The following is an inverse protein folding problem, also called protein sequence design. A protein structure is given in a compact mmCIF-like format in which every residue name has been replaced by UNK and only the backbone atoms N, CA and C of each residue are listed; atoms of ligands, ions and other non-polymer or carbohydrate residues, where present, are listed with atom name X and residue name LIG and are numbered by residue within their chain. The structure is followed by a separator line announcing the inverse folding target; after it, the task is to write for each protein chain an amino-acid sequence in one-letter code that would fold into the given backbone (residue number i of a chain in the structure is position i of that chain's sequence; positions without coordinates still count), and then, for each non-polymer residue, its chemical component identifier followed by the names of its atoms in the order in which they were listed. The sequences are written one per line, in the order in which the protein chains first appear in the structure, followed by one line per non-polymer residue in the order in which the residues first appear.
data_IF_686855569395
#
_entry.id   IF_686855569395
#
_cell.length_a   1.000
_cell.length_b   1.000
_cell.length_c   1.000
_cell.angle_alpha   90.00
_cell.angle_beta   90.00
_cell.angle_gamma   90.00
#
_symmetry.space_group_name_H-M   'P 1'
#
loop_
_entity.id
_entity.type
_entity.pdbx_description
1 polymer ?
#
# COMPACT_ATOMS: atom_id res chain seq x y z
N UNK A 1 62.92 -44.45 27.09
CA UNK A 1 62.64 -43.05 27.37
C UNK A 1 61.44 -43.09 26.92
N UNK A 2 60.90 -41.69 27.42
CA UNK A 2 59.60 -41.45 27.49
C UNK A 2 59.12 -40.55 25.92
N UNK A 3 57.83 -40.32 26.00
CA UNK A 3 57.19 -39.80 24.96
C UNK A 3 57.26 -38.95 23.48
N UNK A 4 56.14 -38.75 22.46
CA UNK A 4 54.98 -38.40 22.76
C UNK A 4 54.05 -38.62 21.30
N UNK A 5 52.95 -38.75 21.66
CA UNK A 5 52.46 -38.44 20.05
C UNK A 5 51.66 -37.27 19.62
N UNK A 6 51.83 -37.55 18.46
CA UNK A 6 51.00 -36.47 17.99
C UNK A 6 50.02 -36.72 16.57
N UNK A 7 48.85 -35.80 17.10
CA UNK A 7 47.78 -36.44 15.77
C UNK A 7 48.09 -35.41 14.39
N UNK A 8 48.35 -35.57 13.66
CA UNK A 8 47.80 -34.95 12.44
C UNK A 8 46.38 -35.33 12.14
N UNK A 9 45.53 -34.67 12.09
CA UNK A 9 44.10 -34.30 12.05
C UNK A 9 44.31 -34.16 10.53
N UNK A 10 43.41 -35.18 9.61
CA UNK A 10 42.42 -35.06 8.87
C UNK A 10 41.81 -33.93 8.63
N UNK A 11 42.55 -32.81 8.10
CA UNK A 11 42.39 -31.58 7.42
C UNK A 11 40.78 -31.99 6.43
N UNK A 12 39.75 -31.80 6.25
CA UNK A 12 38.46 -32.38 5.44
C UNK A 12 38.79 -31.86 4.16
N UNK A 13 39.11 -33.20 3.47
CA UNK A 13 38.84 -32.81 2.08
C UNK A 13 38.29 -31.90 1.33
N UNK A 14 38.53 -30.39 1.39
CA UNK A 14 37.99 -29.80 0.02
C UNK A 14 37.34 -30.11 -1.22
N UNK A 15 36.30 -30.74 -1.12
CA UNK A 15 35.80 -31.26 -2.36
C UNK A 15 35.78 -29.83 -3.10
N UNK A 16 36.22 -30.77 -4.81
CA UNK A 16 36.61 -29.44 -5.82
C UNK A 16 34.94 -29.13 -6.43
N UNK A 17 34.49 -28.50 -5.63
CA UNK A 17 33.42 -27.91 -6.96
C UNK A 17 33.87 -27.29 -7.94
N UNK A 18 32.86 -27.45 -9.00
CA UNK A 18 33.15 -26.78 -10.30
C UNK A 18 33.16 -25.24 -9.99
N UNK A 19 33.88 -23.87 -10.87
CA UNK A 19 33.87 -22.58 -10.59
C UNK A 19 32.86 -21.88 -10.97
N UNK A 20 32.11 -22.73 -11.98
CA UNK A 20 30.62 -22.37 -12.43
C UNK A 20 29.32 -22.24 -11.40
N UNK A 21 29.14 -23.21 -10.81
CA UNK A 21 28.50 -23.28 -9.50
C UNK A 21 28.53 -22.15 -8.46
N UNK A 22 29.83 -21.86 -8.08
CA UNK A 22 29.85 -21.09 -6.94
C UNK A 22 30.12 -19.52 -7.85
N UNK A 23 30.16 -19.61 -9.21
CA UNK A 23 29.98 -18.38 -9.85
C UNK A 23 28.35 -18.17 -9.95
N UNK A 24 27.58 -19.19 -10.07
CA UNK A 24 26.11 -18.86 -10.03
C UNK A 24 25.57 -18.37 -8.76
N UNK A 25 25.90 -18.82 -8.08
CA UNK A 25 25.56 -18.70 -6.85
C UNK A 25 25.93 -17.40 -6.76
N UNK A 26 26.98 -16.73 -6.72
CA UNK A 26 27.12 -15.26 -6.71
C UNK A 26 26.54 -14.65 -7.38
N UNK A 27 25.97 -14.96 -8.80
CA UNK A 27 25.17 -14.63 -9.63
C UNK A 27 23.49 -14.15 -8.91
N UNK A 28 23.28 -14.82 -7.82
CA UNK A 28 22.01 -15.05 -6.86
C UNK A 28 20.94 -15.93 -7.40
N UNK A 29 21.73 -17.41 -7.84
CA UNK A 29 20.81 -18.30 -8.29
C UNK A 29 21.24 -19.67 -7.26
N UNK A 30 21.84 -19.19 -6.09
CA UNK A 30 21.95 -20.21 -4.65
C UNK A 30 21.02 -20.88 -4.41
N UNK A 31 19.74 -20.75 -4.73
CA UNK A 31 18.08 -21.40 -4.72
C UNK A 31 18.31 -23.02 -5.59
N UNK A 32 19.08 -23.04 -6.73
CA UNK A 32 19.12 -24.21 -7.52
C UNK A 32 20.28 -24.74 -6.90
N UNK A 33 21.12 -24.68 -5.61
CA UNK A 33 22.47 -25.76 -5.20
C UNK A 33 21.61 -26.05 -3.75
N UNK A 34 22.35 -26.99 -3.48
CA UNK A 34 22.15 -27.93 -2.14
C UNK A 34 22.99 -26.73 -1.13
N UNK A 35 21.90 -26.99 -0.02
CA UNK A 35 23.03 -26.60 1.54
C UNK A 35 24.48 -26.83 1.38
N UNK A 36 24.92 -28.07 0.95
CA UNK A 36 26.61 -28.23 1.09
C UNK A 36 27.49 -27.59 -0.14
N UNK A 37 26.58 -27.24 -0.96
CA UNK A 37 26.96 -26.52 -2.57
C UNK A 37 27.27 -24.97 -1.84
N UNK A 38 26.71 -24.45 -1.24
CA UNK A 38 26.43 -23.03 -0.50
C UNK A 38 27.80 -23.01 0.26
N UNK A 39 27.63 -23.76 1.43
CA UNK A 39 28.48 -24.21 2.30
C UNK A 39 29.69 -24.21 2.11
N UNK A 40 30.38 -24.96 0.87
CA UNK A 40 31.58 -25.13 0.45
C UNK A 40 31.65 -24.24 -0.65
N UNK A 41 31.03 -23.35 -1.46
CA UNK A 41 30.88 -21.77 -1.71
C UNK A 41 31.64 -21.03 -0.77
N UNK A 42 30.63 -20.82 0.59
CA UNK A 42 31.25 -19.84 1.66
C UNK A 42 32.80 -20.34 2.05
N UNK A 43 33.35 -21.80 2.18
CA UNK A 43 34.37 -21.90 2.59
C UNK A 43 35.46 -21.62 1.83
N UNK A 44 34.98 -21.31 0.37
CA UNK A 44 36.28 -21.08 -0.94
C UNK A 44 36.98 -19.38 -0.58
N UNK A 45 35.90 -18.50 -0.05
CA UNK A 45 36.46 -16.71 0.07
C UNK A 45 37.02 -16.85 1.36
N UNK A 46 37.32 -17.92 2.28
CA UNK A 46 38.76 -17.73 3.30
C UNK A 46 39.69 -17.41 2.60
N UNK A 47 40.06 -17.68 1.90
CA UNK A 47 41.24 -17.75 0.45
C UNK A 47 40.79 -17.00 -0.90
N UNK A 48 41.11 -16.18 -0.39
CA UNK A 48 41.56 -15.13 -2.09
C UNK A 48 42.30 -15.90 -2.90
N UNK A 49 42.88 -15.74 -4.07
CA UNK A 49 43.03 -15.92 -5.35
C UNK A 49 44.67 -15.89 -5.10
N UNK A 50 45.17 -15.08 -4.22
CA UNK A 50 46.64 -14.67 -3.66
C UNK A 50 46.99 -15.10 -2.48
N UNK A 51 45.88 -16.27 -1.61
CA UNK A 51 46.12 -16.79 -0.11
C UNK A 51 45.97 -15.77 0.91
N UNK A 52 45.68 -14.40 0.78
CA UNK A 52 45.07 -13.68 1.88
C UNK A 52 43.88 -14.07 2.51
N UNK A 53 43.79 -14.22 3.78
CA UNK A 53 42.91 -14.91 4.49
C UNK A 53 42.28 -13.34 4.95
N UNK A 54 40.66 -13.90 4.09
CA UNK A 54 39.90 -12.84 4.97
C UNK A 54 38.83 -13.69 6.27
N UNK A 55 38.76 -13.31 7.40
CA UNK A 55 38.27 -13.66 8.24
C UNK A 55 36.49 -13.67 7.88
N UNK A 56 36.09 -14.24 7.33
CA UNK A 56 34.89 -14.74 7.63
C UNK A 56 34.78 -15.77 8.81
N UNK A 57 33.31 -15.36 9.22
CA UNK A 57 33.47 -16.16 10.96
C UNK A 57 32.00 -17.06 9.99
N UNK A 58 33.02 -18.58 10.08
CA UNK A 58 32.50 -19.88 9.64
C UNK A 58 31.37 -19.89 10.93
N UNK A 59 30.37 -20.03 9.99
CA UNK A 59 28.94 -20.65 10.39
C UNK A 59 28.13 -21.56 9.41
N UNK A 60 28.23 -22.36 10.24
CA UNK A 60 28.06 -24.13 9.39
C UNK A 60 26.14 -24.04 9.41
N UNK A 61 25.67 -24.02 8.28
CA UNK A 61 24.12 -23.94 8.13
C UNK A 61 24.05 -25.66 8.45
N UNK A 62 24.61 -26.59 8.03
CA UNK A 62 24.17 -27.78 8.34
C UNK A 62 23.62 -28.02 9.91
N UNK A 63 23.12 -26.97 10.71
CA UNK A 63 22.64 -27.02 11.92
C UNK A 63 20.68 -27.07 11.90
N UNK A 64 21.05 -26.31 10.87
CA UNK A 64 19.24 -25.87 10.64
C UNK A 64 18.96 -26.46 8.75
N UNK A 65 18.04 -27.31 8.59
CA UNK A 65 17.39 -27.70 7.69
C UNK A 65 16.41 -26.92 6.92
N UNK A 66 16.36 -26.00 7.39
CA UNK A 66 15.44 -24.66 7.36
C UNK A 66 15.45 -23.09 7.20
N UNK A 67 16.68 -23.37 5.72
CA UNK A 67 17.19 -22.13 4.77
C UNK A 67 16.71 -22.25 3.37
N UNK A 68 15.26 -22.25 3.10
CA UNK A 68 14.83 -22.36 2.04
C UNK A 68 15.21 -21.07 0.93
N UNK A 69 15.07 -20.21 1.33
CA UNK A 69 14.99 -18.75 0.73
C UNK A 69 17.09 -17.85 0.51
N UNK A 70 17.34 -18.79 1.23
CA UNK A 70 18.83 -18.49 0.66
C UNK A 70 20.22 -17.44 1.51
N UNK A 71 20.93 -17.90 1.46
CA UNK A 71 22.29 -17.07 2.36
C UNK A 71 22.04 -15.46 2.37
N UNK A 72 22.96 -14.85 2.76
CA UNK A 72 23.50 -13.72 2.82
C UNK A 72 24.48 -12.87 2.44
N UNK A 73 25.16 -11.84 2.47
CA UNK A 73 26.29 -11.77 2.31
C UNK A 73 26.24 -10.57 3.02
N UNK A 74 27.69 -10.19 4.32
CA UNK A 74 28.35 -9.41 5.35
C UNK A 74 29.03 -8.26 4.40
N UNK A 75 29.78 -7.59 5.62
CA UNK A 75 30.11 -6.14 5.29
C UNK A 75 31.57 -6.47 4.62
N UNK A 76 32.00 -7.95 4.84
CA UNK A 76 33.52 -8.30 4.14
C UNK A 76 33.09 -9.13 2.39
N UNK A 77 31.91 -9.45 1.74
CA UNK A 77 31.20 -9.70 1.13
C UNK A 77 31.40 -11.44 1.06
N UNK A 78 31.62 -12.03 2.62
CA UNK A 78 31.38 -13.19 3.29
C UNK A 78 29.95 -13.88 3.02
N UNK A 79 29.73 -14.83 2.86
CA UNK A 79 28.75 -15.87 2.79
C UNK A 79 27.80 -16.24 4.11
N UNK A 80 26.84 -15.68 4.46
CA UNK A 80 26.37 -15.80 5.92
C UNK A 80 25.09 -16.84 5.88
N UNK A 81 25.15 -17.45 6.87
CA UNK A 81 24.05 -18.48 7.04
C UNK A 81 22.71 -18.16 7.85
N UNK A 82 22.28 -16.68 7.80
CA UNK A 82 21.23 -16.15 8.35
C UNK A 82 19.81 -16.98 8.24
N UNK A 83 19.48 -18.00 8.79
CA UNK A 83 18.38 -18.91 8.74
C UNK A 83 17.91 -18.24 10.01
N UNK A 84 16.42 -18.58 10.03
CA UNK A 84 15.79 -18.25 10.76
C UNK A 84 15.78 -19.43 12.18
N UNK A 85 15.57 -19.18 13.35
CA UNK A 85 15.79 -19.89 14.47
C UNK A 85 14.68 -20.60 14.65
N UNK A 86 14.73 -21.66 14.96
CA UNK A 86 13.35 -22.39 15.17
C UNK A 86 12.93 -22.01 16.71
N UNK A 87 11.46 -21.39 16.82
CA UNK A 87 10.99 -21.53 17.51
C UNK A 87 10.34 -19.86 17.65
N UNK A 88 10.45 -18.89 16.65
CA UNK A 88 9.72 -17.78 16.23
C UNK A 88 8.73 -18.06 15.20
N UNK A 89 7.62 -18.02 15.02
CA UNK A 89 6.52 -18.36 13.93
C UNK A 89 6.84 -17.51 12.59
N UNK A 90 7.47 -18.28 11.70
CA UNK A 90 8.13 -18.26 9.92
C UNK A 90 7.57 -16.81 9.58
N UNK A 91 8.11 -16.09 10.13
CA UNK A 91 8.19 -14.28 8.89
C UNK A 91 9.10 -14.75 7.87
N UNK A 92 8.06 -14.64 6.81
CA UNK A 92 9.05 -14.04 6.16
C UNK A 92 8.56 -12.77 5.43
N UNK A 93 9.63 -11.81 4.70
CA UNK A 93 9.34 -10.20 4.59
C UNK A 93 8.40 -9.89 5.65
N UNK A 94 8.55 -9.89 7.04
CA UNK A 94 8.02 -9.68 8.30
C UNK A 94 6.90 -10.02 8.71
N UNK A 95 6.07 -9.79 7.13
CA UNK A 95 4.23 -10.34 7.76
C UNK A 95 3.72 -11.14 7.06
N UNK A 96 4.62 -11.73 6.19
CA UNK A 96 4.08 -13.50 5.61
C UNK A 96 4.63 -14.58 6.23
N UNK A 97 3.25 -14.77 6.92
CA UNK A 97 3.59 -16.54 7.65
C UNK A 97 3.52 -17.40 6.94
N UNK A 98 4.93 -18.38 6.71
CA UNK A 98 5.36 -19.10 5.91
C UNK A 98 4.90 -20.86 6.77
N UNK A 99 3.28 -21.21 6.15
CA UNK A 99 3.17 -22.72 6.53
C UNK A 99 4.46 -23.40 5.58
N UNK A 100 4.21 -25.06 5.98
CA UNK A 100 4.86 -26.09 5.83
C UNK A 100 4.13 -26.26 4.05
N UNK A 101 3.28 -26.04 3.87
CA UNK A 101 2.37 -26.29 2.76
C UNK A 101 3.22 -25.41 1.76
N UNK A 102 3.17 -23.87 2.13
CA UNK A 102 3.75 -22.51 1.33
C UNK A 102 5.59 -22.89 1.05
N UNK A 103 6.11 -23.40 2.21
CA UNK A 103 7.32 -23.64 2.03
C UNK A 103 7.98 -24.22 0.89
N UNK A 104 7.34 -25.45 1.21
CA UNK A 104 6.98 -26.83 -0.14
C UNK A 104 7.04 -26.44 -1.35
N UNK A 105 5.84 -25.34 -1.55
CA UNK A 105 5.49 -24.73 -3.13
C UNK A 105 7.04 -24.15 -3.15
N UNK A 106 7.16 -23.24 -2.47
CA UNK A 106 9.05 -22.40 -2.70
C UNK A 106 9.92 -23.19 -2.90
N UNK A 107 9.76 -24.45 -2.36
CA UNK A 107 11.05 -25.39 -2.37
C UNK A 107 10.89 -26.43 -3.60
N UNK A 108 10.14 -26.77 -3.88
CA UNK A 108 10.06 -28.12 -4.93
C UNK A 108 9.81 -27.60 -6.23
N UNK A 109 9.33 -26.18 -6.64
CA UNK A 109 8.70 -25.88 -7.67
C UNK A 109 9.54 -24.79 -8.77
N UNK A 110 10.90 -24.29 -8.11
CA UNK A 110 11.68 -23.63 -8.59
C UNK A 110 11.69 -23.13 -10.11
N UNK A 111 11.85 -25.01 -10.24
CA UNK A 111 12.10 -24.65 -12.05
C UNK A 111 10.31 -25.29 -12.80
N UNK A 112 9.41 -25.20 -12.06
CA UNK A 112 7.76 -25.68 -12.47
C UNK A 112 6.81 -24.63 -12.07
N UNK A 113 7.43 -23.15 -11.69
CA UNK A 113 5.95 -22.20 -11.80
C UNK A 113 5.78 -22.02 -10.78
N UNK A 114 6.31 -22.27 -9.17
CA UNK A 114 5.66 -21.84 -7.96
C UNK A 114 4.22 -21.08 -8.00
N UNK A 115 4.57 -19.94 -8.77
CA UNK A 115 3.91 -18.80 -8.32
C UNK A 115 2.35 -19.30 -9.36
N UNK A 116 2.14 -20.29 -9.57
CA UNK A 116 0.57 -20.79 -10.35
C UNK A 116 0.51 -21.89 -9.66
N UNK A 117 0.91 -21.93 -9.03
CA UNK A 117 0.67 -23.29 -8.05
C UNK A 117 0.18 -22.62 -6.20
N UNK A 118 0.04 -21.34 -5.58
CA UNK A 118 -0.68 -21.15 -4.78
C UNK A 118 -2.14 -21.19 -4.67
N UNK A 119 -2.59 -21.78 -3.75
CA UNK A 119 -3.82 -22.27 -3.72
C UNK A 119 -4.59 -21.01 -3.80
N UNK A 120 -5.92 -20.77 -4.73
CA UNK A 120 -6.58 -19.37 -4.55
C UNK A 120 -8.50 -19.74 -4.02
N UNK A 121 -8.44 -18.23 -3.78
CA UNK A 121 -9.83 -18.60 -3.04
C UNK A 121 -10.94 -18.95 -4.23
N UNK A 122 -10.82 -19.50 -5.30
CA UNK A 122 -11.42 -20.20 -6.43
C UNK A 122 -12.90 -20.99 -6.38
N UNK A 123 -12.88 -21.70 -4.90
CA UNK A 123 -13.26 -23.16 -4.74
C UNK A 123 -14.99 -22.63 -3.53
N UNK A 124 -15.82 -21.74 -3.77
CA UNK A 124 -16.63 -20.95 -3.37
C UNK A 124 -16.96 -19.74 -4.67
N UNK A 125 -18.41 -20.29 -5.57
CA UNK A 125 -18.94 -19.19 -6.22
C UNK A 125 -20.35 -18.53 -6.01
N UNK A 126 -20.58 -17.59 -6.47
CA UNK A 126 -21.50 -16.87 -6.11
C UNK A 126 -21.89 -16.02 -7.30
N UNK A 127 -22.28 -16.69 -8.74
CA UNK A 127 -22.35 -16.53 -9.94
C UNK A 127 -21.04 -16.44 -10.71
N UNK A 128 -20.90 -15.08 -11.41
CA UNK A 128 -19.09 -14.97 -11.80
C UNK A 128 -18.33 -14.49 -10.67
N UNK A 129 -18.43 -14.58 -9.12
CA UNK A 129 -18.00 -14.00 -8.04
C UNK A 129 -17.59 -15.05 -7.13
N UNK A 130 -16.58 -14.75 -6.78
CA UNK A 130 -15.87 -15.97 -5.85
C UNK A 130 -15.91 -15.46 -4.02
N UNK A 131 -16.42 -16.26 -3.44
CA UNK A 131 -16.60 -16.09 -2.05
C UNK A 131 -15.44 -16.21 -1.22
N UNK A 132 -15.36 -15.22 -0.25
CA UNK A 132 -14.27 -15.57 0.64
C UNK A 132 -14.59 -15.44 2.08
N UNK A 133 -15.16 -16.46 2.99
CA UNK A 133 -15.59 -16.51 4.27
C UNK A 133 -14.64 -15.68 5.16
N UNK A 134 -15.19 -15.26 6.10
CA UNK A 134 -14.63 -14.51 7.31
C UNK A 134 -15.34 -14.35 8.48
N UNK A 135 -14.18 -14.44 9.76
CA UNK A 135 -14.80 -14.70 11.12
C UNK A 135 -13.45 -13.44 11.48
N UNK A 136 -14.38 -12.39 12.53
CA UNK A 136 -13.32 -11.65 13.36
C UNK A 136 -13.86 -11.88 14.36
N UNK A 137 -12.20 -11.97 15.26
CA UNK A 137 -11.95 -12.71 16.57
C UNK A 137 -12.71 -11.29 17.55
N UNK A 138 -13.03 -12.10 18.97
CA UNK A 138 -13.24 -10.60 19.95
C UNK A 138 -11.97 -9.81 20.23
N UNK A 139 -10.59 -10.17 20.13
CA UNK A 139 -9.53 -9.45 19.95
C UNK A 139 -8.97 -8.54 19.04
N UNK A 140 -10.22 -8.47 17.94
CA UNK A 140 -10.33 -7.21 17.23
C UNK A 140 -11.76 -6.07 17.52
N UNK A 141 -11.08 -5.11 18.29
CA UNK A 141 -12.07 -4.04 18.80
C UNK A 141 -12.73 -2.94 17.10
N UNK A 142 -13.57 -2.29 17.59
CA UNK A 142 -14.61 -1.59 16.64
C UNK A 142 -13.43 -1.29 15.48
N UNK A 143 -12.46 -0.37 15.56
CA UNK A 143 -11.60 0.26 14.59
C UNK A 143 -10.65 -1.04 13.52
N UNK A 144 -10.44 -1.72 14.06
CA UNK A 144 -10.21 -2.97 13.65
C UNK A 144 -11.20 -3.87 12.84
N UNK A 145 -12.58 -4.00 13.25
CA UNK A 145 -14.23 -4.60 12.64
C UNK A 145 -14.10 -3.25 11.05
N UNK A 146 -14.04 -2.36 11.62
CA UNK A 146 -14.43 -1.06 10.45
C UNK A 146 -13.65 -0.96 9.63
N UNK A 147 -12.07 -1.76 10.18
CA UNK A 147 -11.22 -1.51 8.72
C UNK A 147 -11.18 -2.43 7.58
N UNK A 148 -11.88 -3.86 8.18
CA UNK A 148 -12.18 -4.70 7.97
C UNK A 148 -13.35 -4.81 7.23
N UNK A 149 -14.18 -4.43 7.66
CA UNK A 149 -15.68 -4.21 6.60
C UNK A 149 -15.29 -3.13 5.62
N UNK A 150 -14.04 -2.12 5.70
CA UNK A 150 -14.37 -1.35 4.17
C UNK A 150 -13.27 -2.00 3.73
N UNK A 151 -12.24 -3.12 3.85
CA UNK A 151 -11.28 -3.74 2.84
C UNK A 151 -12.57 -4.08 2.12
N UNK A 152 -13.46 -5.07 3.01
CA UNK A 152 -14.11 -6.47 1.91
C UNK A 152 -15.35 -5.12 1.02
N UNK A 153 -15.36 -4.08 1.16
CA UNK A 153 -15.87 -3.19 0.27
C UNK A 153 -15.35 -2.61 -0.87
N UNK A 154 -13.75 -2.44 -0.71
CA UNK A 154 -12.96 -2.16 -1.55
C UNK A 154 -12.70 -3.41 -2.35
N UNK A 155 -13.15 -4.88 -2.38
CA UNK A 155 -12.54 -6.21 -2.71
C UNK A 155 -13.93 -6.15 -3.39
N UNK A 156 -15.13 -6.20 -3.08
CA UNK A 156 -16.38 -6.36 -3.43
C UNK A 156 -16.83 -5.15 -4.66
N UNK A 157 -16.25 -3.74 -4.46
CA UNK A 157 -16.42 -2.71 -5.51
C UNK A 157 -15.40 -3.10 -6.66
N UNK A 158 -14.21 -3.66 -6.35
CA UNK A 158 -13.21 -3.19 -7.44
C UNK A 158 -12.44 -4.99 -7.78
N UNK A 159 -13.49 -5.74 -7.69
CA UNK A 159 -12.60 -7.34 -8.01
C UNK A 159 -13.96 -7.63 -8.00
N UNK A 160 -14.10 -9.49 -8.68
CA UNK A 160 -15.23 -10.48 -8.49
C UNK A 160 -15.10 -10.92 -7.09
N UNK A 161 -14.46 -10.08 -5.81
CA UNK A 161 -13.94 -11.56 -4.81
C UNK A 161 -15.10 -10.56 -3.90
N UNK A 162 -15.47 -11.49 -3.24
CA UNK A 162 -16.74 -10.73 -1.97
C UNK A 162 -16.59 -11.87 -0.53
N UNK A 163 -15.80 -11.17 -0.12
CA UNK A 163 -15.67 -11.19 1.57
C UNK A 163 -16.85 -11.28 2.54
N UNK A 164 -16.98 -12.19 2.87
CA UNK A 164 -18.41 -12.37 3.56
C UNK A 164 -18.06 -13.21 4.59
N UNK A 165 -19.04 -13.01 6.06
CA UNK A 165 -19.58 -13.51 7.56
C UNK A 165 -19.28 -14.61 6.84
N UNK A 166 -18.42 -15.92 7.54
CA UNK A 166 -19.08 -17.00 7.11
C UNK A 166 -19.98 -17.35 7.96
N UNK A 167 -20.06 -18.54 7.45
CA UNK A 167 -22.01 -19.55 7.70
C UNK A 167 -21.61 -20.54 8.47
N UNK A 168 -21.13 -21.63 7.09
CA UNK A 168 -20.46 -22.82 7.72
C UNK A 168 -19.87 -23.89 6.83
N UNK A 169 -18.86 -22.99 6.40
CA UNK A 169 -17.91 -23.15 5.29
C UNK A 169 -16.66 -23.53 6.59
N UNK A 170 -16.02 -24.69 6.07
CA UNK A 170 -14.78 -25.17 6.69
C UNK A 170 -13.37 -24.63 6.69
N UNK A 171 -12.80 -24.34 5.45
CA UNK A 171 -11.83 -22.88 5.05
C UNK A 171 -12.65 -21.47 4.74
N UNK A 172 -11.76 -21.10 5.68
CA UNK A 172 -12.30 -19.29 5.99
C UNK A 172 -11.24 -17.96 7.06
N UNK A 173 -11.04 -16.87 6.32
CA UNK A 173 -10.10 -15.97 7.15
C UNK A 173 -10.45 -15.80 8.47
N UNK A 174 -9.84 -15.63 9.67
CA UNK A 174 -10.29 -16.03 11.03
C UNK A 174 -9.13 -14.71 11.49
N UNK A 175 -9.80 -13.36 11.24
CA UNK A 175 -8.78 -11.99 12.01
C UNK A 175 -9.09 -12.14 13.17
N UNK A 176 -7.82 -12.15 13.60
CA UNK A 176 -7.27 -11.97 15.26
C UNK A 176 -6.02 -11.22 15.26
N UNK A 177 -6.41 -10.64 16.60
CA UNK A 177 -4.89 -10.08 17.16
C UNK A 177 -4.05 -10.92 17.96
N UNK A 178 -2.45 -11.18 17.33
CA UNK A 178 -1.86 -11.54 17.65
C UNK A 178 -0.45 -10.99 18.13
N UNK A 179 -0.50 -10.16 17.58
CA UNK A 179 0.32 -8.56 17.78
C UNK A 179 0.59 -8.89 16.05
N UNK A 180 1.52 -7.49 15.61
CA UNK A 180 1.82 -7.43 14.14
C UNK A 180 0.64 -7.05 13.13
N UNK A 181 0.92 -7.41 12.05
CA UNK A 181 -0.01 -8.02 11.04
C UNK A 181 0.88 -8.77 10.32
N UNK A 182 0.08 -9.32 10.11
CA UNK A 182 1.04 -10.69 8.85
C UNK A 182 -0.59 -11.53 8.92
N UNK A 183 0.14 -12.01 7.48
CA UNK A 183 -0.91 -12.97 6.91
C UNK A 183 -0.21 -14.10 6.15
N UNK A 184 -0.66 -15.92 6.09
CA UNK A 184 0.15 -16.77 5.03
C UNK A 184 -0.39 -16.24 3.53
N UNK A 185 0.43 -16.66 2.68
CA UNK A 185 -0.30 -16.21 1.30
C UNK A 185 -0.82 -17.53 0.61
N UNK A 186 -1.67 -16.72 0.05
CA UNK A 186 -3.05 -18.01 -0.66
C UNK A 186 -3.86 -18.97 0.19
N UNK A 187 -4.84 -19.19 -0.05
CA UNK A 187 -5.95 -19.81 0.54
C UNK A 187 -5.35 -21.31 0.92
N UNK A 188 -5.45 -21.75 2.79
CA UNK A 188 -4.95 -22.85 3.53
C UNK A 188 -5.97 -23.72 3.38
N UNK A 189 -5.93 -24.81 3.77
CA UNK A 189 -6.66 -26.05 3.46
C UNK A 189 -7.85 -25.98 4.83
N UNK A 190 -7.72 -25.00 5.52
CA UNK A 190 -9.05 -25.18 6.91
C UNK A 190 -9.05 -23.73 7.04
N UNK A 191 -9.03 -23.38 8.65
CA UNK A 191 -9.24 -21.87 9.13
C UNK A 191 -8.02 -21.61 8.60
N UNK A 192 -7.53 -20.34 8.44
CA UNK A 192 -6.10 -19.71 7.72
C UNK A 192 -6.24 -18.09 8.91
N UNK A 193 -5.50 -17.98 9.91
CA UNK A 193 -5.30 -16.96 10.54
C UNK A 193 -4.92 -15.52 10.11
N UNK A 194 -5.56 -14.44 10.02
CA UNK A 194 -4.97 -13.11 9.58
C UNK A 194 -4.70 -12.12 10.72
N UNK A 195 -3.23 -11.92 11.11
CA UNK A 195 -2.99 -10.77 12.65
C UNK A 195 -3.31 -9.34 11.91
N UNK A 196 -4.23 -9.12 12.69
CA UNK A 196 -4.11 -7.24 12.81
C UNK A 196 -4.16 -7.04 14.15
N UNK A 197 -2.99 -6.47 14.81
CA UNK A 197 -3.01 -5.97 16.17
C UNK A 197 -3.02 -4.89 16.15
N UNK A 198 -2.45 -3.98 17.06
CA UNK A 198 -2.61 -2.91 17.63
C UNK A 198 -1.96 -1.99 16.50
N UNK A 199 -1.98 -0.86 15.92
CA UNK A 199 -1.57 -0.30 15.01
C UNK A 199 -1.89 -0.75 12.98
N UNK A 200 -2.28 -1.62 13.33
CA UNK A 200 -2.58 -2.54 11.78
C UNK A 200 -3.99 -2.34 11.34
N UNK A 201 -5.14 -1.48 12.16
CA UNK A 201 -6.25 -1.11 12.16
C UNK A 201 -6.73 -0.25 11.00
N UNK A 202 -6.23 -0.08 9.96
CA UNK A 202 -6.08 0.88 8.60
C UNK A 202 -6.33 0.05 7.48
N UNK A 203 -7.35 0.45 6.84
CA UNK A 203 -8.52 -0.29 5.83
C UNK A 203 -7.25 -0.55 4.41
N UNK A 204 -5.72 0.14 4.34
CA UNK A 204 -5.24 -0.51 3.29
C UNK A 204 -4.66 -1.34 4.10
N UNK A 205 -3.92 -1.54 5.65
CA UNK A 205 -3.67 -2.52 6.02
C UNK A 205 -4.00 -3.91 6.06
N UNK A 206 -5.62 -3.75 6.33
CA UNK A 206 -6.78 -4.70 6.18
C UNK A 206 -6.49 -5.42 4.65
N UNK A 207 -6.43 -4.92 3.62
CA UNK A 207 -6.69 -4.92 2.66
C UNK A 207 -4.95 -5.47 2.00
N UNK A 208 -3.71 -5.20 2.77
CA UNK A 208 -2.38 -6.03 2.32
C UNK A 208 -2.92 -7.16 3.40
N UNK A 209 -3.26 -7.50 4.05
CA UNK A 209 -3.02 -8.64 4.92
C UNK A 209 -4.11 -9.52 3.93
N UNK A 210 -5.11 -9.13 3.37
CA UNK A 210 -6.22 -10.19 3.10
C UNK A 210 -5.41 -10.61 1.24
N UNK A 211 -4.60 -9.48 0.72
CA UNK A 211 -3.85 -9.41 -0.39
C UNK A 211 -2.63 -10.80 -0.27
N UNK A 212 -2.31 -10.70 0.85
CA UNK A 212 -0.67 -12.14 0.97
C UNK A 212 -1.90 -13.14 0.91
N UNK A 213 -3.29 -13.31 1.96
CA UNK A 213 -3.93 -13.54 1.84
C UNK A 213 -5.20 -14.43 0.29
N UNK A 214 -4.51 -13.62 -0.66
CA UNK A 214 -5.19 -14.32 -1.98
C UNK A 214 -4.18 -14.61 -3.22
N UNK A 215 -3.20 -14.37 -2.36
CA UNK A 215 -1.97 -15.22 -2.91
C UNK A 215 -0.49 -14.18 -3.76
N UNK A 216 -0.62 -13.00 -2.88
CA UNK A 216 -0.13 -11.95 -3.31
C UNK A 216 1.29 -11.65 -2.80
N UNK A 217 2.23 -11.08 -3.47
CA UNK A 217 3.70 -10.65 -2.65
C UNK A 217 3.73 -9.79 -2.65
N UNK A 218 4.45 -9.01 -1.75
CA UNK A 218 5.06 -7.93 -1.66
C UNK A 218 5.45 -7.02 -3.05
N UNK A 219 5.53 -6.03 -3.64
CA UNK A 219 6.04 -5.57 -5.00
C UNK A 219 7.60 -5.36 -5.29
N UNK A 220 8.07 -5.04 -3.68
CA UNK A 220 9.62 -4.59 -3.76
C UNK A 220 10.11 -5.80 -3.89
N UNK A 221 9.12 -7.17 -3.74
CA UNK A 221 10.32 -8.52 -3.88
C UNK A 221 10.26 -9.47 -5.27
N UNK A 222 9.53 -8.30 -6.26
CA UNK A 222 9.87 -8.62 -7.83
C UNK A 222 11.19 -8.85 -8.35
N UNK A 223 11.06 -9.76 -9.42
CA UNK A 223 12.59 -10.27 -9.82
C UNK A 223 13.43 -8.69 -10.53
N UNK A 224 11.85 -8.06 -10.90
CA UNK A 224 12.41 -6.69 -11.80
C UNK A 224 12.51 -5.68 -10.64
N UNK A 225 12.62 -5.52 -9.88
CA UNK A 225 11.73 -4.24 -8.92
C UNK A 225 13.81 -3.67 -8.96
N UNK A 226 14.76 -4.38 -9.18
CA UNK A 226 16.54 -3.36 -9.53
C UNK A 226 16.31 -2.85 -10.57
N UNK A 227 15.36 -2.79 -11.46
CA UNK A 227 14.94 -1.67 -12.71
C UNK A 227 14.38 -0.43 -12.22
N UNK A 228 13.20 -0.19 -10.74
CA UNK A 228 12.52 0.57 -10.67
C UNK A 228 13.03 1.15 -9.31
N UNK A 229 13.68 0.49 -8.49
CA UNK A 229 14.01 1.13 -7.01
C UNK A 229 15.64 0.57 -6.94
N UNK A 230 15.95 1.44 -5.79
CA UNK A 230 17.38 0.61 -5.44
C UNK A 230 17.42 0.53 -3.66
N UNK A 231 17.92 -0.75 -3.59
CA UNK A 231 17.77 -0.81 -2.00
C UNK A 231 19.02 -0.12 -1.24
N UNK A 232 19.30 0.27 0.05
CA UNK A 232 20.27 0.77 0.05
C UNK A 232 20.63 -0.01 1.47
N UNK A 233 21.26 -0.99 1.22
CA UNK A 233 21.58 -2.18 2.05
C UNK A 233 22.31 -1.64 3.11
N UNK A 234 23.41 -0.70 3.12
CA UNK A 234 24.08 0.00 4.75
C UNK A 234 22.60 0.74 5.74
N UNK A 235 21.12 0.83 5.22
CA UNK A 235 20.35 1.26 6.00
C UNK A 235 19.51 0.62 7.01
N UNK A 236 19.72 -0.77 6.80
CA UNK A 236 18.81 -1.85 7.07
C UNK A 236 19.15 -1.86 8.40
N UNK A 237 18.51 -2.53 9.23
CA UNK A 237 18.35 -3.37 10.36
C UNK A 237 19.37 -4.50 10.33
N UNK A 238 20.40 -4.55 11.35
CA UNK A 238 21.27 -5.88 11.17
C UNK A 238 19.98 -7.08 11.41
N UNK A 239 20.29 -8.31 10.58
CA UNK A 239 19.55 -9.29 10.65
C UNK A 239 17.90 -8.94 9.88
N UNK A 240 17.98 -7.85 8.95
CA UNK A 240 16.59 -7.42 8.63
C UNK A 240 16.35 -7.48 7.14
N UNK A 241 18.15 -7.59 6.60
CA UNK A 241 18.01 -7.92 5.21
C UNK A 241 17.39 -8.71 4.26
N UNK A 242 17.05 -9.95 4.55
CA UNK A 242 16.13 -11.15 4.07
C UNK A 242 14.78 -10.37 3.42
N UNK A 243 14.66 -9.56 4.20
CA UNK A 243 12.95 -8.53 3.90
C UNK A 243 12.89 -8.02 2.55
N UNK A 244 14.07 -7.59 2.18
CA UNK A 244 14.49 -7.48 0.47
C UNK A 244 14.97 -7.96 -0.23
N UNK A 245 15.18 -9.60 -0.20
CA UNK A 245 15.30 -10.26 -1.03
C UNK A 245 14.12 -10.58 -2.62
N UNK A 246 14.74 -10.28 -3.32
CA UNK A 246 13.79 -10.45 -4.33
C UNK A 246 13.33 -12.60 -4.73
N UNK A 247 12.26 -12.46 -5.11
CA UNK A 247 11.48 -13.68 -5.56
C UNK A 247 11.92 -14.06 -7.08
N UNK A 248 12.25 -15.22 -7.47
CA UNK A 248 12.35 -15.54 -8.61
C UNK A 248 10.93 -15.64 -9.55
N UNK A 249 11.69 -15.70 -10.76
CA UNK A 249 10.09 -15.34 -11.77
C UNK A 249 8.98 -16.77 -11.48
N UNK A 250 9.59 -17.62 -10.76
CA UNK A 250 8.74 -19.03 -11.66
C UNK A 250 7.74 -18.43 -9.79
N UNK A 251 8.57 -17.86 -8.81
CA UNK A 251 7.95 -17.61 -7.71
C UNK A 251 7.03 -16.74 -7.48
N UNK A 252 6.94 -16.00 -8.34
CA UNK A 252 6.03 -14.37 -7.94
C UNK A 252 5.47 -14.29 -9.85
N UNK A 253 4.67 -14.05 -10.33
CA UNK A 253 3.49 -13.96 -11.44
C UNK A 253 3.35 -12.39 -11.22
N UNK A 254 3.48 -11.18 -12.12
CA UNK A 254 3.15 -9.98 -12.15
C UNK A 254 2.31 -10.08 -12.84
N UNK A 255 1.55 -11.34 -13.92
CA UNK A 255 0.33 -10.97 -14.86
C UNK A 255 0.40 -9.81 -16.08
N UNK A 256 2.24 -9.28 -16.50
CA UNK A 256 1.69 -8.64 -17.13
C UNK A 256 1.94 -7.11 -16.73
N UNK A 257 1.67 -7.00 -15.52
CA UNK A 257 1.80 -5.39 -14.58
C UNK A 257 3.18 -5.01 -14.65
N UNK A 258 3.50 -3.84 -15.21
CA UNK A 258 4.58 -2.87 -15.04
C UNK A 258 4.53 -2.80 -13.17
N UNK A 259 5.75 -2.33 -12.79
CA UNK A 259 5.92 -2.49 -11.32
C UNK A 259 5.31 -1.00 -10.56
N UNK A 260 5.21 -1.22 -9.72
CA UNK A 260 4.25 -0.34 -8.95
C UNK A 260 4.43 0.28 -7.72
N UNK A 261 5.43 1.38 -7.13
CA UNK A 261 5.38 2.29 -6.49
C UNK A 261 3.91 2.12 -5.87
N UNK A 262 3.08 2.47 -6.32
CA UNK A 262 1.85 2.50 -5.66
C UNK A 262 1.33 1.54 -5.37
N UNK A 263 1.44 0.71 -5.08
CA UNK A 263 0.87 -0.95 -4.84
C UNK A 263 0.91 -0.99 -3.02
N UNK A 264 -0.44 -1.55 -3.06
CA UNK A 264 -0.70 -1.68 -1.02
C UNK A 264 0.46 -2.70 -0.42
N UNK A 265 0.97 -3.58 -1.74
CA UNK A 265 1.65 -4.08 -1.13
C UNK A 265 3.21 -3.63 -1.43
N UNK A 266 3.43 -2.46 -1.44
CA UNK A 266 5.02 -2.08 -1.56
C UNK A 266 5.36 -1.70 -0.36
N UNK A 267 6.61 -1.99 0.38
CA UNK A 267 7.06 -1.06 1.63
C UNK A 267 7.46 0.31 1.30
N UNK A 268 7.02 0.85 2.52
CA UNK A 268 7.39 2.30 2.51
C UNK A 268 9.04 2.35 2.65
N UNK A 269 9.66 3.99 2.21
CA UNK A 269 11.07 4.03 1.80
C UNK A 269 11.75 3.61 3.19
N UNK A 270 11.44 3.36 4.51
CA UNK A 270 12.19 3.43 5.85
C UNK A 270 11.74 1.92 6.58
N UNK A 271 11.39 1.04 5.83
CA UNK A 271 10.97 -0.05 5.86
C UNK A 271 12.18 -0.84 6.71
N UNK A 272 12.36 -1.59 7.65
CA UNK A 272 13.58 -1.53 8.52
C UNK A 272 14.79 -0.89 8.41
N UNK A 273 14.75 0.55 8.52
CA UNK A 273 15.73 1.27 8.63
C UNK A 273 16.24 1.71 10.00
N UNK A 274 18.11 1.33 10.04
CA UNK A 274 18.53 1.18 11.11
C UNK A 274 19.15 2.57 11.74
N UNK A 275 18.73 3.58 10.80
CA UNK A 275 19.61 4.81 11.00
C UNK A 275 18.67 6.17 10.64
N UNK A 276 17.22 6.05 10.48
CA UNK A 276 16.40 6.86 9.61
C UNK A 276 16.49 6.91 8.64
N UNK A 277 17.61 6.71 7.31
CA UNK A 277 17.60 6.95 6.13
C UNK A 277 16.85 6.28 5.42
N UNK A 278 16.51 6.46 4.08
CA UNK A 278 15.62 5.23 3.36
C UNK A 278 16.57 3.90 2.81
N UNK A 279 15.65 3.12 3.18
CA UNK A 279 16.19 1.53 3.49
C UNK A 279 16.13 1.16 1.19
N UNK A 280 14.80 2.03 0.78
CA UNK A 280 14.43 2.18 -0.62
C UNK A 280 14.28 3.09 -1.39
N UNK A 281 14.78 3.59 -2.39
CA UNK A 281 14.62 4.55 -2.97
C UNK A 281 14.20 4.57 -4.33
N UNK A 282 13.71 5.62 -4.99
CA UNK A 282 13.96 5.55 -6.33
C UNK A 282 15.54 5.60 -7.34
N UNK A 283 15.34 5.63 -8.36
CA UNK A 283 17.06 5.43 -9.12
C UNK A 283 17.71 6.69 -8.82
N UNK A 284 16.98 7.87 -8.35
CA UNK A 284 17.68 8.89 -7.94
C UNK A 284 18.15 9.30 -6.92
N UNK A 285 17.89 8.12 -5.76
CA UNK A 285 17.96 8.52 -4.40
C UNK A 285 17.31 9.12 -3.50
N UNK A 286 15.82 9.53 -3.92
CA UNK A 286 14.69 10.06 -3.28
C UNK A 286 14.20 8.85 -2.44
N UNK A 287 13.29 9.47 -2.08
CA UNK A 287 12.03 8.74 -0.92
C UNK A 287 11.01 8.08 -1.67
N UNK A 288 10.17 7.01 -1.68
CA UNK A 288 9.08 6.50 -2.87
C UNK A 288 7.76 7.77 -2.23
N UNK A 289 6.89 7.41 -2.92
CA UNK A 289 5.52 7.94 -2.47
C UNK A 289 5.06 6.62 -2.40
N UNK A 290 4.87 5.76 -1.40
CA UNK A 290 3.87 4.63 -1.25
C UNK A 290 3.11 5.10 -0.77
N UNK A 291 2.02 4.34 -0.37
CA UNK A 291 0.78 4.49 0.50
C UNK A 291 0.16 3.14 0.89
N UNK A 292 -0.98 3.55 2.13
CA UNK A 292 -1.85 2.40 2.67
C UNK A 292 -3.31 3.02 2.77
N UNK A 293 -3.94 3.89 1.78
CA UNK A 293 -5.36 4.15 1.43
C UNK A 293 -6.28 3.12 0.89
N UNK A 294 -5.81 2.07 0.06
CA UNK A 294 -5.97 0.47 -0.45
C UNK A 294 -5.85 0.73 -1.72
N UNK A 295 -5.94 -0.09 -2.46
CA UNK A 295 -5.79 -0.88 -3.69
C UNK A 295 -5.63 -0.07 -4.91
N UNK A 296 -4.41 0.09 -5.38
CA UNK A 296 -3.96 0.64 -6.71
C UNK A 296 -4.86 0.29 -7.78
N UNK A 297 -3.99 0.67 -9.04
CA UNK A 297 -5.04 0.59 -10.26
C UNK A 297 -4.46 -0.62 -10.64
N UNK A 298 -3.00 -1.06 -10.20
CA UNK A 298 -2.22 -2.22 -11.04
C UNK A 298 -2.66 -3.38 -10.03
N UNK A 299 -3.04 -3.21 -8.75
CA UNK A 299 -3.08 -4.22 -7.75
C UNK A 299 -4.69 -4.58 -8.53
N UNK A 300 -5.63 -3.86 -7.92
CA UNK A 300 -7.00 -4.92 -9.48
C UNK A 300 -7.18 -5.22 -9.93
N UNK A 301 -5.91 -4.74 -11.26
CA UNK A 301 -5.86 -5.26 -12.40
C UNK A 301 -5.20 -6.77 -12.56
N UNK A 302 -4.28 -6.85 -11.39
CA UNK A 302 -3.55 -8.48 -10.95
C UNK A 302 -4.37 -9.29 -10.35
N UNK A 303 -5.27 -8.88 -9.34
CA UNK A 303 -6.27 -9.50 -8.64
C UNK A 303 -7.17 -9.94 -9.98
N UNK A 304 -8.03 -9.81 -10.66
CA UNK A 304 -8.64 -9.59 -11.71
C UNK A 304 -8.17 -10.38 -12.29
N UNK A 305 -7.02 -10.15 -13.03
CA UNK A 305 -6.35 -11.54 -13.95
C UNK A 305 -5.96 -12.87 -13.10
N UNK A 306 -5.69 -12.64 -11.82
CA UNK A 306 -5.53 -13.95 -11.22
C UNK A 306 -6.95 -14.87 -11.08
N UNK A 307 -7.45 -14.20 -10.84
CA UNK A 307 -9.19 -14.29 -10.53
C UNK A 307 -10.06 -14.24 -11.54
N UNK A 308 -9.50 -14.51 -12.34
CA UNK A 308 -10.51 -14.56 -13.89
C UNK A 308 -11.73 -13.66 -13.96
N UNK A 309 -11.85 -12.61 -12.98
CA UNK A 309 -12.91 -11.99 -12.94
C UNK A 309 -13.41 -11.25 -14.38
N UNK A 310 -14.76 -12.01 -14.85
CA UNK A 310 -15.05 -11.80 -16.09
C UNK A 310 -15.79 -10.33 -16.43
N UNK A 311 -16.30 -9.98 -15.41
CA UNK A 311 -17.49 -8.84 -15.59
C UNK A 311 -16.74 -7.27 -14.78
N UNK A 312 -15.63 -7.17 -13.99
CA UNK A 312 -14.89 -6.29 -14.02
C UNK A 312 -14.07 -5.40 -14.71
N UNK A 313 -15.10 -4.22 -15.16
CA UNK A 313 -14.65 -3.51 -16.38
C UNK A 313 -13.56 -2.88 -16.22
N UNK A 314 -12.64 -2.90 -17.54
CA UNK A 314 -11.48 -2.90 -17.23
C UNK A 314 -10.73 -1.56 -16.44
N UNK A 315 -10.43 -1.09 -15.38
CA UNK A 315 -9.92 -0.35 -15.07
C UNK A 315 -8.89 0.56 -15.20
N UNK A 316 -8.32 0.15 -16.93
CA UNK A 316 -7.47 1.31 -17.32
C UNK A 316 -8.50 2.34 -17.19
N UNK A 317 -7.98 3.33 -16.53
CA UNK A 317 -8.09 5.07 -16.94
C UNK A 317 -7.67 5.13 -18.89
N UNK A 318 -8.89 5.21 -19.61
CA UNK A 318 -8.90 5.35 -20.83
C UNK A 318 -9.57 6.77 -20.73
N UNK A 319 -8.72 8.16 -20.55
CA UNK A 319 -9.06 8.72 -22.19
C UNK A 319 -9.23 8.39 -23.26
N UNK A 320 -10.55 8.32 -24.00
CA UNK A 320 -10.52 8.53 -25.53
C UNK A 320 -11.72 9.75 -25.93
N UNK A 321 -10.78 10.33 -26.84
CA UNK A 321 -11.70 11.09 -27.71
C UNK A 321 -12.36 10.52 -28.92
N UNK A 322 -13.72 10.40 -29.27
CA UNK A 322 -13.62 10.16 -30.86
C UNK A 322 -14.26 11.24 -31.54
N UNK A 323 -13.64 11.75 -32.48
CA UNK A 323 -14.74 12.59 -33.35
C UNK A 323 -15.33 11.70 -34.54
N UNK A 324 -16.27 11.83 -35.22
CA UNK A 324 -16.90 11.24 -35.72
C UNK A 324 -16.19 11.46 -37.53
N UNK A 325 -15.96 10.47 -38.43
CA UNK A 325 -15.89 10.72 -39.30
C UNK A 325 -16.93 9.63 -40.38
N UNK A 326 -17.40 10.44 -41.57
CA UNK A 326 -18.93 9.70 -42.54
C UNK A 326 -18.53 8.70 -43.08
N UNK A 327 -18.19 7.40 -43.22
CA UNK A 327 -18.05 6.77 -44.19
C UNK A 327 -18.62 5.35 -44.54
N UNK A 328 -19.45 4.85 -46.03
CA UNK A 328 -20.24 3.99 -45.68
C UNK A 328 -19.30 2.71 -46.18
N UNK A 329 -19.00 1.37 -45.52
CA UNK A 329 -18.21 0.36 -45.96
C UNK A 329 -18.92 -0.71 -44.89
N UNK A 330 -19.52 -1.64 -45.57
CA UNK A 330 -19.31 -3.45 -44.56
C UNK A 330 -18.19 -4.03 -45.21
N UNK A 331 -17.65 -4.34 -43.51
CA UNK A 331 -16.15 -5.31 -43.32
C UNK A 331 -16.04 -5.74 -42.01
N UNK A 332 -16.16 -7.31 -42.05
CA UNK A 332 -15.28 -7.89 -41.10
C UNK A 332 -14.27 -8.15 -40.64
N UNK A 333 -13.45 -7.83 -39.79
CA UNK A 333 -11.76 -8.13 -39.50
C UNK A 333 -11.53 -7.95 -38.33
N UNK A 334 -10.75 -8.64 -37.80
CA UNK A 334 -10.02 -8.61 -36.78
C UNK A 334 -8.28 -7.99 -36.73
N UNK A 335 -8.48 -7.07 -35.93
CA UNK A 335 -6.92 -6.21 -35.75
C UNK A 335 -6.36 -5.79 -34.51
N UNK A 336 -5.33 -5.51 -34.27
CA UNK A 336 -4.59 -4.78 -33.53
C UNK A 336 -4.00 -3.05 -33.60
N UNK A 337 -4.17 -2.09 -32.89
CA UNK A 337 -3.07 -1.27 -32.69
C UNK A 337 -3.34 -0.02 -31.98
N UNK A 338 -2.19 0.51 -32.14
CA UNK A 338 -2.35 1.73 -31.20
C UNK A 338 -2.65 3.08 -31.36
N UNK A 339 -2.77 4.12 -30.54
CA UNK A 339 -2.73 5.82 -31.29
C UNK A 339 -3.52 6.49 -30.28
N UNK A 340 -3.07 8.31 -30.35
CA UNK A 340 -3.26 8.74 -29.02
C UNK A 340 -4.18 9.76 -30.00
N UNK A 341 -5.04 10.76 -28.94
CA UNK A 341 -5.43 11.66 -29.85
C UNK A 341 -6.41 12.53 -28.56
N UNK A 342 -6.55 13.79 -28.75
CA UNK A 342 -7.41 14.54 -27.91
C UNK A 342 -8.37 15.00 -28.28
N UNK A 343 -9.47 15.72 -27.47
CA UNK A 343 -10.78 15.83 -27.84
C UNK A 343 -11.36 16.38 -26.56
N UNK A 344 -12.16 17.56 -26.62
CA UNK A 344 -13.27 18.40 -25.61
C UNK A 344 -14.74 17.59 -25.59
N UNK A 345 -15.64 17.47 -24.41
CA UNK A 345 -17.19 16.45 -24.91
C UNK A 345 -17.62 16.75 -22.95
N UNK A 346 -18.84 16.94 -23.09
CA UNK A 346 -19.82 16.98 -21.74
C UNK A 346 -20.16 16.12 -21.72
N UNK A 347 -19.59 14.74 -20.49
CA UNK A 347 -20.39 13.64 -20.37
C UNK A 347 -21.70 14.41 -19.42
N UNK A 348 -22.99 13.48 -19.56
CA UNK A 348 -24.23 13.76 -18.70
C UNK A 348 -24.70 14.30 -17.70
N UNK A 349 -25.35 15.21 -17.43
CA UNK A 349 -26.41 15.65 -16.13
C UNK A 349 -27.22 14.53 -15.95
N UNK A 350 -27.15 14.41 -14.59
CA UNK A 350 -28.59 13.18 -14.44
C UNK A 350 -29.40 14.03 -13.84
N UNK A 351 -30.59 14.25 -13.96
CA UNK A 351 -32.15 14.97 -13.76
C UNK A 351 -32.57 15.69 -12.49
N UNK A 352 -31.22 15.59 -11.33
CA UNK A 352 -32.04 15.99 -10.04
C UNK A 352 -30.40 16.54 -9.50
N UNK A 353 -31.12 17.43 -8.13
CA UNK A 353 -30.26 17.53 -7.08
C UNK A 353 -29.62 16.54 -6.19
N UNK A 354 -28.59 16.45 -6.03
CA UNK A 354 -28.30 15.29 -5.10
C UNK A 354 -27.90 15.68 -3.50
N UNK A 355 -27.97 17.09 -3.04
CA UNK A 355 -27.82 17.71 -2.23
C UNK A 355 -28.84 18.70 -1.92
N UNK A 356 -29.73 19.05 -0.80
CA UNK A 356 -30.63 20.14 -0.38
C UNK A 356 -30.28 21.48 -0.47
N UNK A 357 -28.90 21.87 -0.50
CA UNK A 357 -27.63 22.69 -0.52
C UNK A 357 -27.35 23.23 -2.46
N UNK A 358 -27.48 22.46 -3.05
CA UNK A 358 -27.27 22.44 -4.32
C UNK A 358 -27.33 24.00 -5.05
N UNK A 359 -28.91 24.58 -4.68
CA UNK A 359 -29.14 25.62 -5.02
C UNK A 359 -28.79 26.56 -4.75
N UNK A 360 -27.82 26.48 -3.32
CA UNK A 360 -27.34 27.83 -2.42
C UNK A 360 -26.17 27.82 -3.07
N UNK A 361 -25.21 26.46 -3.35
CA UNK A 361 -23.83 26.62 -3.88
C UNK A 361 -23.84 26.97 -5.52
N UNK A 362 -24.83 26.80 -5.94
CA UNK A 362 -24.70 27.11 -7.65
C UNK A 362 -25.41 28.69 -7.76
N UNK A 363 -25.88 29.55 -6.33
CA UNK A 363 -25.90 31.06 -6.37
C UNK A 363 -24.74 31.13 -5.58
N UNK A 364 -24.15 30.82 -4.58
CA UNK A 364 -22.42 31.30 -5.05
C UNK A 364 -21.23 31.04 -5.80
N UNK A 365 -21.75 30.55 -6.96
CA UNK A 365 -20.88 30.43 -8.09
C UNK A 365 -19.72 29.29 -7.98
N UNK A 366 -20.52 28.17 -6.92
CA UNK A 366 -19.68 26.77 -6.53
C UNK A 366 -19.63 25.78 -8.14
N UNK A 367 -20.71 26.11 -9.14
CA UNK A 367 -20.65 25.61 -10.63
C UNK A 367 -19.34 25.55 -10.99
N UNK A 368 -18.68 26.80 -11.29
CA UNK A 368 -17.97 27.86 -11.94
C UNK A 368 -16.46 27.19 -11.07
N UNK A 369 -16.15 27.23 -9.65
CA UNK A 369 -15.21 27.24 -8.67
C UNK A 369 -14.78 25.69 -8.38
N UNK A 370 -15.95 25.22 -8.14
CA UNK A 370 -15.99 23.51 -8.11
C UNK A 370 -16.83 22.80 -9.18
N UNK A 371 -16.11 22.81 -10.12
CA UNK A 371 -17.51 21.77 -11.25
C UNK A 371 -17.71 20.55 -10.92
N UNK A 372 -15.92 19.77 -10.86
CA UNK A 372 -16.06 18.37 -10.53
C UNK A 372 -17.06 18.10 -9.53
N UNK A 373 -17.16 18.54 -8.02
CA UNK A 373 -18.23 18.51 -7.43
C UNK A 373 -19.37 18.75 -7.75
N UNK A 374 -19.81 19.81 -8.79
CA UNK A 374 -20.98 20.78 -8.51
C UNK A 374 -21.72 19.95 -9.74
N UNK A 375 -21.48 19.51 -11.18
CA UNK A 375 -21.78 18.34 -12.22
C UNK A 375 -22.95 17.74 -11.79
N UNK A 376 -22.00 16.43 -11.22
CA UNK A 376 -22.37 15.51 -10.56
C UNK A 376 -23.69 15.26 -9.04
N UNK A 377 -23.59 16.16 -8.73
CA UNK A 377 -24.20 15.85 -7.05
C UNK A 377 -25.41 17.68 -7.81
N UNK A 378 -24.73 18.38 -8.27
CA UNK A 378 -25.71 19.68 -8.06
C UNK A 378 -26.05 20.51 -9.56
N UNK A 379 -26.59 18.96 -10.45
CA UNK A 379 -26.76 19.44 -11.78
C UNK A 379 -27.45 20.33 -12.12
N UNK A 380 -29.06 20.36 -11.67
CA UNK A 380 -30.66 20.83 -12.11
C UNK A 380 -29.81 22.39 -11.60
N UNK A 381 -29.02 22.80 -10.20
CA UNK A 381 -29.40 24.18 -9.82
C UNK A 381 -27.92 24.55 -10.25
N UNK A 382 -27.07 23.63 -11.01
CA UNK A 382 -26.10 24.35 -12.08
C UNK A 382 -26.82 24.83 -13.08
N UNK A 383 -28.01 23.74 -14.20
CA UNK A 383 -28.24 24.44 -15.70
C UNK A 383 -28.67 25.31 -15.21
N UNK A 384 -29.64 25.24 -14.16
CA UNK A 384 -30.19 26.80 -13.62
C UNK A 384 -29.30 28.26 -13.76
N UNK A 385 -28.16 28.53 -13.99
CA UNK A 385 -27.36 29.35 -13.80
C UNK A 385 -26.71 29.71 -14.72
N UNK A 386 -27.36 29.77 -16.07
CA UNK A 386 -26.63 29.83 -17.55
C UNK A 386 -27.92 31.35 -17.86
N UNK A 387 -28.65 31.54 -17.19
CA UNK A 387 -29.70 32.73 -17.63
C UNK A 387 -28.88 33.88 -16.73
N UNK A 388 -29.28 34.59 -17.40
CA UNK A 388 -29.02 36.04 -17.03
C UNK A 388 -30.20 37.13 -16.23
N UNK A 389 -30.05 37.06 -14.98
CA UNK A 389 -31.16 36.78 -13.99
C UNK A 389 -30.73 37.42 -12.91
N UNK A 390 -31.08 38.73 -12.88
CA UNK A 390 -30.82 39.71 -11.54
C UNK A 390 -31.90 39.14 -10.73
N UNK A 391 -31.55 39.00 -9.54
CA UNK A 391 -32.69 37.66 -8.41
C UNK A 391 -32.51 38.07 -6.86
N UNK A 392 -32.45 39.22 -6.43
CA UNK A 392 -32.55 39.24 -5.31
C UNK A 392 -33.06 38.03 -4.30
N UNK A 393 -32.60 37.29 -3.54
CA UNK A 393 -33.39 36.07 -2.57
C UNK A 393 -32.72 35.92 -1.34
N UNK A 394 -33.64 36.25 -0.13
CA UNK A 394 -33.34 36.23 1.01
C UNK A 394 -32.34 35.00 1.38
N UNK A 395 -31.86 35.59 2.75
CA UNK A 395 -30.76 34.43 3.55
C UNK A 395 -31.81 34.92 5.28
N UNK A 396 -32.20 33.41 5.75
CA UNK A 396 -32.99 33.67 6.92
C UNK A 396 -32.59 32.08 7.31
N UNK A 397 -32.96 32.11 8.60
CA UNK A 397 -32.90 30.93 9.97
C UNK A 397 -33.87 30.07 9.27
N UNK A 398 -33.30 28.72 9.80
CA UNK A 398 -34.16 27.53 9.47
C UNK A 398 -34.32 27.14 11.02
N UNK A 399 -33.69 27.19 11.93
CA UNK A 399 -34.28 26.73 13.25
C UNK A 399 -34.03 27.74 14.30
N UNK A 400 -35.65 27.89 15.34
CA UNK A 400 -35.39 28.59 15.92
C UNK A 400 -34.76 28.89 17.01
N UNK A 401 -33.45 28.22 17.61
CA UNK A 401 -32.79 28.32 18.31
C UNK A 401 -30.95 29.28 17.50
N UNK A 402 -31.45 29.28 16.30
CA UNK A 402 -29.96 29.70 15.59
C UNK A 402 -29.71 31.47 16.11
N UNK A 403 -30.70 32.17 16.84
CA UNK A 403 -30.35 33.46 17.36
C UNK A 403 -28.98 32.99 18.43
N UNK A 404 -29.49 32.09 19.34
CA UNK A 404 -28.55 31.71 20.40
C UNK A 404 -27.81 30.81 20.77
N UNK A 405 -27.38 30.19 19.10
CA UNK A 405 -26.53 29.65 18.64
C UNK A 405 -25.17 30.65 18.19
N UNK A 406 -25.88 32.04 17.59
CA UNK A 406 -25.14 32.57 16.28
C UNK A 406 -24.36 33.70 17.78
N UNK A 407 -25.27 33.94 19.08
CA UNK A 407 -24.60 34.95 20.05
C UNK A 407 -23.91 33.67 21.23
N UNK A 408 -23.34 32.61 20.88
CA UNK A 408 -22.38 31.82 21.28
C UNK A 408 -21.28 31.60 20.83
N UNK A 409 -21.10 32.48 19.59
CA UNK A 409 -20.02 32.14 18.67
C UNK A 409 -20.19 31.03 17.90
N UNK A 410 -21.01 30.10 17.71
CA UNK A 410 -21.25 28.66 17.05
C UNK A 410 -21.00 29.48 15.32
N UNK A 411 -21.27 30.45 15.02
CA UNK A 411 -20.99 30.86 13.48
C UNK A 411 -19.44 30.75 12.91
N UNK A 412 -19.07 30.70 14.31
CA UNK A 412 -17.17 30.45 13.92
C UNK A 412 -16.33 29.57 14.28
N UNK A 413 -17.50 28.48 15.50
CA UNK A 413 -16.62 27.43 15.97
C UNK A 413 -17.62 26.27 14.89
N UNK A 414 -18.66 26.46 14.38
CA UNK A 414 -19.48 25.54 13.63
C UNK A 414 -20.34 25.90 12.36
N UNK A 415 -19.41 26.71 11.42
CA UNK A 415 -19.80 27.29 10.05
C UNK A 415 -20.25 26.45 9.21
N UNK A 416 -20.17 25.03 9.41
CA UNK A 416 -20.26 24.27 8.79
C UNK A 416 -22.07 23.88 8.54
N UNK A 417 -22.53 23.79 9.98
CA UNK A 417 -24.01 23.32 10.20
C UNK A 417 -24.61 25.36 10.57
N UNK A 418 -23.80 26.30 10.64
CA UNK A 418 -24.14 27.37 11.29
C UNK A 418 -24.78 28.25 9.56
N UNK A 419 -24.02 28.47 8.53
CA UNK A 419 -24.15 28.80 7.10
C UNK A 419 -25.01 28.55 6.53
N UNK A 420 -25.57 27.26 6.59
CA UNK A 420 -26.68 26.91 6.03
C UNK A 420 -27.66 26.60 6.72
N UNK A 421 -28.03 26.69 7.55
CA UNK A 421 -28.96 26.79 8.95
C UNK A 421 -29.63 27.91 9.56
N UNK A 422 -28.62 28.98 9.72
CA UNK A 422 -28.88 29.60 10.93
C UNK A 422 -27.88 31.29 10.24
N UNK A 423 -28.47 31.45 8.83
CA UNK A 423 -27.89 32.16 7.53
C UNK A 423 -28.36 34.03 8.50
N UNK A 424 -29.46 33.97 8.15
CA UNK A 424 -29.68 35.70 9.25
C UNK A 424 -28.90 35.60 10.33
N UNK A 425 -28.67 34.72 11.84
CA UNK A 425 -28.37 34.78 12.35
C UNK A 425 -26.99 35.20 12.44
N UNK A 426 -26.34 34.49 11.41
CA UNK A 426 -24.93 34.81 11.26
C UNK A 426 -24.38 35.63 10.35
N UNK A 427 -25.60 36.42 9.91
CA UNK A 427 -25.11 37.62 8.49
C UNK A 427 -25.40 38.89 9.21
N UNK A 428 -26.05 38.77 10.49
CA UNK A 428 -26.22 40.46 11.34
C UNK A 428 -25.43 40.53 12.20
N UNK A 429 -24.13 41.07 12.11
CA UNK A 429 -23.52 41.36 13.13
C UNK A 429 -22.27 40.89 13.78
N UNK A 430 -21.27 41.24 14.22
CA UNK A 430 -20.18 41.66 13.59
C UNK A 430 -18.88 41.17 13.98
N UNK A 431 -17.49 41.30 13.85
CA UNK A 431 -16.92 42.14 12.92
C UNK A 431 -15.30 41.23 12.81
N UNK A 432 -14.65 42.52 12.00
CA UNK A 432 -13.27 41.95 11.95
C UNK A 432 -12.79 42.80 13.52
N UNK A 433 -12.20 42.14 14.42
CA UNK A 433 -11.93 42.48 15.96
C UNK A 433 -10.85 41.96 16.06
N UNK A 434 -9.69 42.34 17.30
CA UNK A 434 -9.17 41.97 18.04
C UNK A 434 -10.16 41.07 19.21
N UNK A 435 -9.30 39.82 19.43
CA UNK A 435 -9.84 38.94 20.31
C UNK A 435 -8.96 39.23 21.71
N UNK A 436 -8.30 39.96 21.91
CA UNK A 436 -7.32 40.09 23.18
C UNK A 436 -7.16 41.68 23.04
N UNK A 437 -7.29 42.44 24.31
CA UNK A 437 -7.11 43.85 24.78
C UNK A 437 -6.08 44.39 24.41
N UNK A 438 -4.76 43.88 24.49
CA UNK A 438 -3.49 44.13 24.90
C UNK A 438 -3.06 44.08 23.16
N UNK A 439 -3.98 43.64 21.70
CA UNK A 439 -3.64 43.81 20.43
C UNK A 439 -3.01 44.74 20.27
N UNK A 440 -3.24 45.98 21.13
CA UNK A 440 -3.26 47.51 20.11
C UNK A 440 -1.52 47.05 20.31
N UNK A 441 -0.98 47.59 21.80
CA UNK A 441 0.22 47.54 22.35
C UNK A 441 1.40 46.63 21.52
N UNK A 442 0.82 44.77 21.46
CA UNK A 442 1.88 44.24 20.79
C UNK A 442 1.60 44.52 19.56
N UNK A 443 0.86 45.06 18.89
CA UNK A 443 0.83 45.74 17.38
C UNK A 443 2.07 46.57 17.35
N UNK A 444 1.69 47.74 18.42
CA UNK A 444 2.84 48.74 18.33
C UNK A 444 4.08 48.26 18.97
N UNK A 445 4.68 46.89 19.34
CA UNK A 445 5.80 46.51 19.84
C UNK A 445 6.40 45.79 18.85
N UNK A 446 5.92 45.93 17.42
CA UNK A 446 5.71 45.03 16.41
C UNK A 446 5.77 43.54 16.29
N UNK A 447 5.13 43.13 17.58
CA UNK A 447 5.25 41.37 17.41
C UNK A 447 4.13 41.09 16.30
N UNK A 448 3.70 41.52 15.25
CA UNK A 448 3.15 40.95 13.95
C UNK A 448 3.44 40.56 13.18
N UNK A 449 4.99 40.91 13.11
CA UNK A 449 5.90 40.73 12.43
C UNK A 449 7.19 39.83 12.88
N UNK A 450 7.61 39.63 13.80
CA UNK A 450 8.46 39.09 14.49
C UNK A 450 8.04 37.47 14.56
N UNK A 451 8.60 36.53 14.21
CA UNK A 451 8.38 35.07 13.78
C UNK A 451 8.09 33.99 14.32
N UNK A 452 8.37 34.44 15.73
CA UNK A 452 7.68 33.78 16.57
C UNK A 452 6.37 34.04 17.69
N UNK A 453 5.54 35.32 17.27
CA UNK A 453 4.46 35.65 17.60
C UNK A 453 3.14 35.86 16.57
N UNK A 454 3.58 36.18 15.14
CA UNK A 454 3.43 36.04 13.81
C UNK A 454 2.05 35.64 13.56
N UNK A 455 1.79 34.24 13.98
CA UNK A 455 0.66 33.14 13.97
C UNK A 455 -0.20 33.42 14.86
N UNK A 456 -0.03 33.57 16.09
CA UNK A 456 -0.86 34.10 17.36
C UNK A 456 -1.98 35.54 16.95
N UNK A 457 -0.57 36.24 17.21
CA UNK A 457 -1.52 37.65 16.42
C UNK A 457 -1.64 37.62 15.06
N UNK A 458 -1.83 36.99 13.78
CA UNK A 458 -2.64 37.14 12.72
C UNK A 458 -3.82 36.11 12.93
N UNK A 459 -3.94 35.00 14.27
CA UNK A 459 -5.24 34.85 14.77
C UNK A 459 -5.92 35.53 15.34
N UNK A 460 -5.18 36.26 16.44
CA UNK A 460 -5.90 36.87 17.76
C UNK A 460 -6.08 38.36 17.07
N UNK A 461 -5.22 39.24 16.94
CA UNK A 461 -4.78 40.54 16.74
C UNK A 461 -5.37 40.94 15.40
N UNK A 462 -6.54 40.52 14.48
CA UNK A 462 -6.47 40.50 13.41
C UNK A 462 -6.88 42.17 12.54
N UNK A 463 -7.09 42.99 13.64
CA UNK A 463 -7.09 44.54 13.30
C UNK A 463 -6.08 45.16 13.31
N UNK A 464 -5.24 45.24 14.77
CA UNK A 464 -3.95 45.54 15.11
C UNK A 464 -3.28 45.21 14.65
N UNK A 465 -3.02 44.07 13.85
CA UNK A 465 -2.18 43.44 12.51
C UNK A 465 -2.14 43.79 10.99
N UNK A 466 -3.17 44.40 11.02
CA UNK A 466 -3.99 45.12 9.56
C UNK A 466 -4.07 43.71 8.58
N UNK A 467 -4.66 42.85 9.05
CA UNK A 467 -4.98 41.12 8.35
C UNK A 467 -6.52 41.31 7.93
N UNK A 468 -6.79 43.16 8.05
CA UNK A 468 -8.09 42.99 7.83
C UNK A 468 -7.98 44.46 8.20
#
# INVERSE_FOLDING_TARGET
MTYLAFLLGLLPSVISLPLDICEDIKNGNGYKYDITDINNCARRKLYDGNGVVIECEYMDCLRYSQCPLGHQRDENDCFTCECVQEGNEDFFQSDIFLTEELRNILLSDVQNGAANRIPLWNNLKEGDNYVIPYVVSSSIDFAGQTAIKAAARDFERYTCLRLRPRQRESGYIHFVNKGGCFSPVGRQRSVQQVSLGGGCWQKGTAIHEVMHSLGFWHEQSRPDRDNHVRINWQNIQSGMAYNFKKMTSSQVNSFGSSYDIGSVMHYGSLAFSSNGRPTITDKNGYKLRTQRSGMSARDRMQINKMYQCKNVGTGTGTGTGTGTGTGTGTGTGTGTGTGTGTGTGNKKCTSSDKHSSCKYWAKTGECKKNPKYMLPNCCVSCRSTTGTGTGTVLCSDRNQSCKGWASRGECSKNPNYMLPNCCASCRRTPACADTNEACSAWAGRGYCWYPQYKVYMRRTCKKSCRQC
#
